data_IF_908062765952
#
_entry.id   IF_908062765952
#
_cell.length_a   1.000
_cell.length_b   1.000
_cell.length_c   1.000
_cell.angle_alpha   90.00
_cell.angle_beta   90.00
_cell.angle_gamma   90.00
#
_symmetry.space_group_name_H-M   'P 1'
#
loop_
_entity.id
_entity.type
_entity.pdbx_description
1 polymer ?
#
# COMPACT_ATOMS: atom_id res chain seq x y z
N UNK A 1 24.56 -11.45 -38.79
CA UNK A 1 25.03 -11.71 -37.89
C UNK A 1 26.19 -11.02 -37.46
N UNK A 2 26.16 -9.72 -36.92
CA UNK A 2 26.86 -9.33 -36.49
C UNK A 2 28.10 -10.07 -35.85
N UNK A 3 29.56 -10.21 -35.66
CA UNK A 3 30.77 -11.03 -34.94
C UNK A 3 30.76 -9.53 -34.24
N UNK A 4 30.57 -10.32 -32.84
CA UNK A 4 31.11 -9.29 -32.04
C UNK A 4 32.47 -9.04 -31.78
N UNK A 5 33.48 -8.01 -32.19
CA UNK A 5 34.78 -8.19 -32.12
C UNK A 5 35.04 -8.73 -30.77
N UNK A 6 36.10 -9.20 -31.00
CA UNK A 6 36.81 -10.85 -29.84
C UNK A 6 37.47 -10.10 -28.42
N UNK A 7 37.46 -8.76 -28.94
CA UNK A 7 38.10 -7.96 -27.85
C UNK A 7 37.07 -7.55 -26.74
N UNK A 8 35.51 -6.99 -27.19
CA UNK A 8 34.37 -6.63 -26.83
C UNK A 8 33.77 -7.91 -25.61
N UNK A 9 34.65 -8.87 -26.53
CA UNK A 9 33.65 -10.53 -25.83
C UNK A 9 34.71 -10.78 -24.70
N UNK A 10 35.51 -10.52 -24.83
CA UNK A 10 37.03 -10.74 -23.81
C UNK A 10 36.65 -9.94 -22.37
N UNK A 11 36.30 -8.58 -22.70
CA UNK A 11 36.36 -7.23 -22.21
C UNK A 11 34.67 -7.63 -20.98
N UNK A 12 33.91 -8.02 -21.83
CA UNK A 12 32.49 -8.56 -21.09
C UNK A 12 32.43 -9.64 -20.49
N UNK A 13 33.42 -10.31 -20.40
CA UNK A 13 33.89 -12.31 -19.58
C UNK A 13 34.62 -11.47 -18.41
N UNK A 14 35.80 -10.56 -18.29
CA UNK A 14 36.29 -9.93 -17.27
C UNK A 14 35.32 -9.33 -16.32
N UNK A 15 34.67 -8.26 -17.04
CA UNK A 15 33.42 -7.25 -15.93
C UNK A 15 32.18 -8.64 -15.37
N UNK A 16 31.98 -9.38 -15.78
CA UNK A 16 31.11 -10.40 -15.74
C UNK A 16 31.88 -11.62 -14.37
N UNK A 17 33.57 -11.59 -14.53
CA UNK A 17 33.60 -12.00 -13.44
C UNK A 17 34.40 -11.64 -12.48
N UNK A 18 34.88 -10.04 -12.11
CA UNK A 18 34.56 -9.27 -11.58
C UNK A 18 33.60 -8.88 -10.31
N UNK A 19 32.28 -8.69 -11.17
CA UNK A 19 30.72 -8.65 -10.84
C UNK A 19 30.30 -10.01 -10.14
N UNK A 20 30.50 -11.09 -10.14
CA UNK A 20 30.35 -12.19 -9.56
C UNK A 20 31.20 -12.33 -8.33
N UNK A 21 32.42 -11.52 -8.36
CA UNK A 21 33.08 -11.55 -6.82
C UNK A 21 32.69 -10.66 -5.94
N UNK A 22 31.51 -9.99 -6.14
CA UNK A 22 30.70 -8.61 -5.63
C UNK A 22 29.41 -9.65 -4.31
N UNK A 23 29.90 -9.49 -2.93
CA UNK A 23 28.77 -10.50 -2.28
C UNK A 23 27.55 -9.38 -2.35
N UNK A 24 26.55 -9.95 -2.74
CA UNK A 24 24.94 -9.40 -3.38
C UNK A 24 24.75 -8.91 -2.39
N UNK A 25 24.44 -9.18 -1.27
CA UNK A 25 23.89 -8.49 -0.06
C UNK A 25 24.92 -7.30 0.49
N UNK A 26 26.22 -7.35 0.10
CA UNK A 26 26.79 -5.97 1.05
C UNK A 26 26.62 -5.11 -0.24
N UNK A 27 26.41 -5.15 -1.61
CA UNK A 27 25.89 -4.22 -2.55
C UNK A 27 24.76 -3.67 -2.26
N UNK A 28 23.77 -4.61 -2.11
CA UNK A 28 22.45 -3.88 -1.52
C UNK A 28 21.92 -3.27 -0.82
N UNK A 29 22.93 -3.54 0.19
CA UNK A 29 22.50 -2.47 1.72
C UNK A 29 23.48 -1.59 1.76
N UNK A 30 24.76 -1.28 0.60
CA UNK A 30 25.66 -0.25 -0.02
C UNK A 30 24.30 0.86 -0.64
N UNK A 31 23.83 0.38 -1.49
CA UNK A 31 22.93 1.23 -2.29
C UNK A 31 21.34 1.37 -1.29
N UNK A 32 21.29 1.08 -0.65
CA UNK A 32 20.20 0.88 0.25
C UNK A 32 20.18 1.66 2.08
N UNK A 33 21.60 2.25 2.14
CA UNK A 33 22.36 2.16 3.26
C UNK A 33 21.17 3.47 3.95
N UNK A 34 20.52 3.86 4.10
CA UNK A 34 20.07 4.81 4.57
C UNK A 34 18.51 3.97 5.09
N UNK A 35 18.07 3.07 4.40
CA UNK A 35 16.77 2.57 5.12
C UNK A 35 17.31 1.49 5.98
N UNK A 36 18.48 0.82 5.71
CA UNK A 36 19.09 0.08 6.35
C UNK A 36 19.51 0.58 7.98
N UNK A 37 20.42 1.83 7.84
CA UNK A 37 20.68 2.70 9.33
C UNK A 37 19.56 3.12 9.59
N UNK A 38 18.02 3.77 9.10
CA UNK A 38 17.26 3.53 10.21
C UNK A 38 15.94 2.77 11.25
N UNK A 39 16.29 1.72 9.98
CA UNK A 39 16.10 0.50 10.57
C UNK A 39 16.91 -0.18 11.86
N UNK A 40 18.24 0.30 12.13
CA UNK A 40 18.87 -0.05 13.77
C UNK A 40 18.20 0.58 14.90
N UNK A 41 17.32 1.88 15.09
CA UNK A 41 16.94 2.90 15.65
C UNK A 41 15.82 2.35 15.59
N UNK A 42 15.06 2.18 14.71
CA UNK A 42 13.49 2.31 14.80
C UNK A 42 12.94 0.69 14.16
N UNK A 43 12.27 0.19 14.73
CA UNK A 43 11.16 -1.01 14.47
C UNK A 43 10.19 -0.92 12.95
N UNK A 44 10.29 -1.87 12.26
CA UNK A 44 9.21 -1.64 11.26
C UNK A 44 7.77 -1.45 11.75
N UNK A 45 7.11 -1.04 11.55
CA UNK A 45 5.33 -0.93 11.44
C UNK A 45 4.57 -2.22 11.28
N UNK A 46 3.91 -2.48 12.32
CA UNK A 46 3.24 -3.88 12.07
C UNK A 46 1.87 -3.32 11.59
N UNK A 47 1.85 -3.58 9.97
CA UNK A 47 0.50 -3.47 9.17
C UNK A 47 -0.85 -4.06 9.75
N UNK A 48 -0.70 -5.32 10.22
CA UNK A 48 -1.60 -6.18 10.83
C UNK A 48 -1.96 -5.43 11.80
N UNK A 49 -1.26 -4.66 12.96
CA UNK A 49 -1.64 -4.04 14.08
C UNK A 49 -2.25 -2.27 13.77
N UNK A 50 -1.84 -2.07 12.60
CA UNK A 50 -2.76 -0.43 12.36
C UNK A 50 -3.93 -0.71 11.98
N UNK A 51 -4.54 -0.28 13.02
CA UNK A 51 -6.04 0.15 12.56
C UNK A 51 -6.49 1.37 12.04
N UNK A 52 -7.09 1.75 10.59
CA UNK A 52 -7.44 3.14 10.34
C UNK A 52 -8.82 3.31 10.76
N UNK A 53 -8.53 4.45 11.67
CA UNK A 53 -9.79 4.99 12.23
C UNK A 53 -9.87 6.24 11.49
N UNK A 54 -10.78 7.11 11.58
CA UNK A 54 -11.02 8.59 11.19
C UNK A 54 -10.30 9.09 11.60
N UNK A 55 -9.30 9.31 12.38
CA UNK A 55 -8.15 10.43 12.98
C UNK A 55 -7.66 9.68 11.51
N UNK A 56 -7.22 9.00 10.97
CA UNK A 56 -6.17 8.37 10.01
C UNK A 56 -6.49 9.14 8.64
N UNK A 57 -7.49 10.13 8.37
CA UNK A 57 -8.56 10.22 7.22
C UNK A 57 -8.77 11.57 7.41
N UNK A 58 -8.35 12.11 8.60
CA UNK A 58 -8.95 13.91 8.81
C UNK A 58 -7.86 14.66 7.71
N UNK A 59 -6.91 14.36 7.28
CA UNK A 59 -6.46 15.27 6.35
C UNK A 59 -6.47 15.57 5.13
N UNK A 60 -7.55 14.63 4.90
CA UNK A 60 -8.62 14.90 3.88
C UNK A 60 -9.74 15.63 3.69
N UNK A 61 -10.30 15.70 4.95
CA UNK A 61 -11.10 17.13 5.02
C UNK A 61 -9.93 18.20 5.07
N UNK A 62 -9.29 18.36 5.96
CA UNK A 62 -8.29 19.78 5.58
C UNK A 62 -7.89 20.00 4.06
N UNK A 63 -7.55 18.86 3.09
CA UNK A 63 -7.37 19.28 1.73
C UNK A 63 -8.50 19.08 0.88
N UNK A 64 -9.21 19.05 1.58
CA UNK A 64 -11.05 19.19 0.55
C UNK A 64 -11.10 20.88 0.75
N UNK A 65 -11.34 21.50 2.15
CA UNK A 65 -10.90 23.03 2.57
C UNK A 65 -10.30 23.63 1.79
N UNK A 66 -9.00 23.30 1.86
CA UNK A 66 -7.98 24.42 1.15
C UNK A 66 -8.31 24.10 -0.39
N UNK A 67 -8.88 23.04 -0.61
CA UNK A 67 -9.05 22.75 -2.42
C UNK A 67 -10.67 23.54 -2.84
N UNK A 68 -11.47 24.29 -1.89
CA UNK A 68 -12.36 24.53 -1.43
C UNK A 68 -13.65 23.85 -2.27
N UNK A 69 -13.51 22.76 -2.14
CA UNK A 69 -14.69 21.55 -2.95
C UNK A 69 -15.12 20.74 -1.53
N UNK A 70 -16.56 20.00 -1.82
CA UNK A 70 -16.78 18.81 -1.00
C UNK A 70 -16.10 18.78 -0.19
N UNK A 71 -16.81 18.34 1.22
CA UNK A 71 -15.81 17.81 2.15
C UNK A 71 -15.93 16.34 1.71
N UNK A 72 -14.67 15.35 2.03
CA UNK A 72 -15.26 14.14 2.18
C UNK A 72 -15.78 13.38 2.92
N UNK A 73 -17.19 12.08 2.57
CA UNK A 73 -18.12 11.58 3.60
C UNK A 73 -17.34 10.41 3.66
N UNK A 74 -18.39 9.92 4.89
CA UNK A 74 -17.78 8.19 5.31
C UNK A 74 -18.91 7.06 4.46
N UNK A 75 -18.58 5.96 3.93
CA UNK A 75 -19.38 5.64 3.22
C UNK A 75 -20.59 4.73 3.42
N UNK A 76 -20.36 4.38 5.34
CA UNK A 76 -21.38 4.25 6.16
C UNK A 76 -21.45 2.42 5.85
N UNK A 77 -22.90 2.23 5.11
CA UNK A 77 -22.86 0.68 5.09
C UNK A 77 -22.28 0.44 2.92
N UNK A 78 -21.38 0.15 3.02
CA UNK A 78 -20.55 0.00 1.90
C UNK A 78 -22.51 -0.62 0.78
N UNK A 79 -22.91 -1.59 1.08
CA UNK A 79 -23.66 -1.79 0.22
C UNK A 79 -24.88 -1.40 -0.03
N UNK A 80 -25.18 -0.20 0.17
CA UNK A 80 -26.24 1.14 0.06
C UNK A 80 -25.40 2.39 -0.82
N UNK A 81 -24.48 2.27 -1.04
CA UNK A 81 -23.73 2.93 -1.73
C UNK A 81 -24.50 3.57 -3.50
N UNK A 82 -24.83 4.88 -3.47
CA UNK A 82 -25.59 4.94 -5.15
C UNK A 82 -24.88 5.87 -5.57
N UNK A 83 -23.35 5.89 -5.40
CA UNK A 83 -22.07 6.65 -6.20
C UNK A 83 -22.51 6.37 -8.17
N UNK A 84 -21.76 6.97 -8.74
CA UNK A 84 -21.90 6.85 -10.13
C UNK A 84 -20.69 6.03 -10.26
N UNK A 85 -19.29 6.22 -9.60
CA UNK A 85 -18.24 5.44 -9.76
C UNK A 85 -17.90 4.40 -8.88
N UNK A 86 -17.64 2.86 -9.11
CA UNK A 86 -17.24 2.44 -7.75
C UNK A 86 -16.37 2.87 -6.73
N UNK A 87 -17.17 2.19 -5.24
CA UNK A 87 -16.61 2.90 -3.95
C UNK A 87 -14.75 2.71 -4.32
N UNK A 88 -14.01 1.89 -4.52
CA UNK A 88 -12.84 1.78 -4.83
C UNK A 88 -12.02 2.83 -5.71
N UNK A 89 -12.56 3.44 -6.07
CA UNK A 89 -12.38 4.04 -7.62
C UNK A 89 -12.53 5.66 -6.60
N UNK A 90 -13.19 5.64 -5.94
CA UNK A 90 -13.27 7.25 -5.14
C UNK A 90 -12.86 7.25 -3.91
N UNK A 91 -12.61 5.99 -3.13
CA UNK A 91 -12.07 5.63 -1.90
C UNK A 91 -10.82 6.46 -1.77
N UNK A 92 -10.54 7.43 -0.60
CA UNK A 92 -9.52 8.15 -0.25
C UNK A 92 -8.69 7.34 0.80
N UNK A 93 -7.73 6.77 0.54
CA UNK A 93 -6.92 6.35 1.49
C UNK A 93 -6.72 6.52 3.09
N UNK A 94 -6.52 5.93 3.91
CA UNK A 94 -6.10 6.49 5.51
C UNK A 94 -4.46 6.87 5.17
N UNK A 95 -3.99 7.88 6.13
CA UNK A 95 -2.71 7.58 6.42
C UNK A 95 -1.96 6.68 7.17
N UNK A 96 -0.50 6.22 6.12
CA UNK A 96 0.28 5.61 6.75
C UNK A 96 1.74 6.12 7.08
N UNK A 97 2.37 6.01 7.92
CA UNK A 97 3.61 6.88 8.88
C UNK A 97 4.68 6.10 8.08
N UNK A 98 4.39 5.67 7.03
CA UNK A 98 5.71 4.80 6.67
C UNK A 98 7.31 5.63 6.47
N UNK A 99 7.87 4.79 6.95
CA UNK A 99 9.71 4.84 7.31
C UNK A 99 10.83 4.10 6.49
N UNK A 100 11.41 4.33 6.95
CA UNK A 100 12.96 3.35 6.34
C UNK A 100 13.29 2.31 6.60
N UNK A 101 12.57 2.15 8.14
CA UNK A 101 12.82 0.66 8.54
C UNK A 101 11.28 -0.36 7.72
N UNK A 102 10.19 0.83 7.27
CA UNK A 102 9.58 -0.49 6.44
C UNK A 102 9.82 -0.43 4.96
N UNK A 103 10.71 0.30 4.42
CA UNK A 103 10.98 0.46 3.36
C UNK A 103 12.09 -0.95 3.11
N UNK A 104 12.83 -0.89 4.47
CA UNK A 104 14.01 -2.40 4.57
C UNK A 104 13.09 -3.56 4.93
N UNK A 105 11.73 -3.39 5.70
CA UNK A 105 11.55 -4.84 5.85
C UNK A 105 10.72 -5.28 4.09
N UNK A 106 10.01 -4.38 3.80
CA UNK A 106 9.69 -4.84 2.54
C UNK A 106 11.02 -4.72 1.25
N UNK A 107 12.12 -4.56 1.51
CA UNK A 107 13.52 -5.25 0.35
C UNK A 107 13.90 -6.30 1.23
N UNK A 108 13.71 -6.70 2.23
CA UNK A 108 14.50 -7.98 2.64
C UNK A 108 13.29 -9.05 2.02
N UNK A 109 11.89 -8.55 2.28
CA UNK A 109 10.98 -9.58 1.78
C UNK A 109 10.67 -9.69 -0.35
N UNK A 110 11.37 -8.71 -0.65
CA UNK A 110 11.78 -8.83 -2.01
C UNK A 110 12.62 -9.94 -2.41
N UNK A 111 13.93 -9.51 -1.46
CA UNK A 111 15.06 -10.33 -1.18
C UNK A 111 14.65 -11.94 -1.18
N UNK A 112 13.72 -12.24 -0.15
CA UNK A 112 13.57 -13.75 0.34
C UNK A 112 12.39 -14.12 -0.98
N UNK A 113 11.68 -13.28 -1.46
CA UNK A 113 10.97 -13.83 -2.88
C UNK A 113 11.42 -14.29 -4.29
N UNK A 114 12.65 -13.19 -4.57
CA UNK A 114 12.97 -13.05 -5.90
C UNK A 114 14.14 -13.82 -5.64
N UNK A 115 15.26 -13.68 -4.82
CA UNK A 115 16.74 -13.91 -4.74
C UNK A 115 17.22 -12.58 -5.21
N UNK A 116 18.69 -12.17 -4.70
CA UNK A 116 19.38 -11.35 -5.28
C UNK A 116 20.99 -11.79 -5.76
N UNK A 117 21.19 -11.60 -7.04
CA UNK A 117 22.15 -12.24 -7.55
C UNK A 117 23.77 -11.08 -7.50
N UNK A 118 24.98 -11.53 -7.76
CA UNK A 118 26.08 -11.22 -7.39
C UNK A 118 25.66 -9.23 -8.65
N UNK A 119 26.09 -8.17 -7.79
CA UNK A 119 26.42 -7.21 -7.97
C UNK A 119 24.58 -6.39 -8.43
N UNK A 120 23.69 -7.23 -8.01
CA UNK A 120 22.22 -6.85 -8.01
C UNK A 120 21.73 -5.88 -6.69
N UNK A 121 21.17 -5.31 -6.95
CA UNK A 121 20.13 -4.23 -5.46
C UNK A 121 19.11 -4.14 -6.44
N UNK A 122 17.62 -4.28 -5.58
CA UNK A 122 16.53 -3.70 -5.24
C UNK A 122 16.18 -2.34 -5.16
N UNK A 123 15.75 -1.64 -5.46
CA UNK A 123 15.07 -0.08 -5.11
C UNK A 123 13.23 -0.42 -5.00
N UNK A 124 13.13 0.36 -4.49
CA UNK A 124 11.55 0.67 -4.32
C UNK A 124 11.08 1.88 -4.53
N UNK A 125 9.88 2.58 -4.72
CA UNK A 125 9.17 3.70 -4.85
C UNK A 125 8.71 4.13 -3.42
N UNK A 126 8.98 4.96 -3.20
CA UNK A 126 8.82 5.26 -1.31
C UNK A 126 8.00 6.13 -0.92
N UNK A 127 7.49 6.75 -0.33
CA UNK A 127 6.34 5.74 0.23
C UNK A 127 5.43 5.10 -0.63
N UNK A 128 4.96 3.75 -0.34
CA UNK A 128 3.95 3.01 -1.21
C UNK A 128 2.21 3.71 -1.43
N UNK A 129 2.10 3.44 -2.43
CA UNK A 129 0.31 3.40 -2.93
C UNK A 129 -0.61 3.48 -2.49
N UNK A 130 -1.60 3.23 -1.61
CA UNK A 130 -2.57 2.72 -1.26
C UNK A 130 -3.92 2.35 -2.05
N UNK A 131 -4.59 1.32 -2.16
CA UNK A 131 -5.91 1.24 -2.84
C UNK A 131 -6.76 0.46 -2.61
N UNK A 132 -8.27 0.52 -2.32
CA UNK A 132 -9.09 -0.38 -1.59
C UNK A 132 -9.38 -1.41 -2.31
N UNK A 133 -8.79 -1.91 -1.97
CA UNK A 133 -9.59 -3.81 -2.82
C UNK A 133 -10.40 -4.34 -2.31
N UNK A 134 -11.10 -4.12 -1.14
CA UNK A 134 -12.46 -4.88 -1.04
C UNK A 134 -12.96 -3.66 -0.15
N UNK A 135 -13.71 -3.05 -0.20
CA UNK A 135 -14.75 -2.01 0.89
C UNK A 135 -15.74 -2.90 1.57
N UNK A 136 -15.31 -4.34 2.22
CA UNK A 136 -16.02 -5.12 2.95
C UNK A 136 -17.79 -4.89 3.30
N UNK A 137 -18.05 -5.62 4.11
CA UNK A 137 -19.20 -5.89 4.63
C UNK A 137 -19.86 -5.20 6.05
N UNK A 138 -20.85 -4.53 5.47
CA UNK A 138 -21.29 -4.01 7.10
C UNK A 138 -23.35 -4.50 6.59
N UNK A 139 -23.99 -4.92 7.52
CA UNK A 139 -25.12 -4.99 7.71
C UNK A 139 -26.04 -4.88 8.75
N UNK A 140 -27.03 -4.69 8.67
CA UNK A 140 -27.95 -3.80 9.86
C UNK A 140 -29.03 -5.36 10.33
N UNK A 141 -28.80 -5.19 11.69
CA UNK A 141 -29.64 -6.33 12.42
C UNK A 141 -31.20 -6.04 12.54
N UNK A 142 -31.84 -6.97 12.29
CA UNK A 142 -33.21 -6.81 12.11
C UNK A 142 -33.60 -6.46 13.31
N UNK A 143 -34.70 -5.26 13.51
CA UNK A 143 -35.15 -4.82 14.13
C UNK A 143 -36.47 -6.17 14.92
N UNK A 144 -35.84 -6.03 16.63
CA UNK A 144 -36.31 -6.92 17.52
C UNK A 144 -37.41 -6.02 18.48
N UNK A 145 -38.58 -6.14 18.66
CA UNK A 145 -39.31 -5.49 19.61
C UNK A 145 -38.78 -5.45 20.86
N UNK A 146 -38.81 -4.95 22.15
CA UNK A 146 -38.61 -4.97 23.49
C UNK A 146 -39.58 -6.02 24.06
N UNK A 147 -39.52 -6.72 25.47
CA UNK A 147 -40.12 -7.08 25.80
C UNK A 147 -41.30 -6.86 26.80
N UNK A 148 -41.21 -5.16 26.24
CA UNK A 148 -42.57 -3.99 26.43
C UNK A 148 -43.49 -4.22 25.37
N UNK A 149 -43.01 -3.92 24.28
CA UNK A 149 -43.60 -3.62 22.91
C UNK A 149 -42.93 -5.18 22.11
N UNK A 150 -43.20 -6.34 22.36
CA UNK A 150 -43.20 -7.78 21.73
C UNK A 150 -44.75 -7.98 21.50
N UNK A 151 -45.89 -7.18 22.27
CA UNK A 151 -47.34 -7.57 21.66
C UNK A 151 -47.75 -6.20 20.70
N UNK A 152 -47.12 -5.53 20.58
CA UNK A 152 -47.13 -4.19 19.59
C UNK A 152 -46.52 -4.29 18.35
N UNK A 153 -45.67 -5.27 18.04
CA UNK A 153 -44.65 -5.01 16.93
C UNK A 153 -43.13 -4.21 17.19
N UNK A 154 -43.44 -3.49 18.32
CA UNK A 154 -42.33 -2.46 18.42
C UNK A 154 -42.52 -0.93 18.72
N UNK A 155 -41.72 -0.06 19.01
CA UNK A 155 -42.15 1.27 19.03
C UNK A 155 -41.21 1.89 18.94
N UNK A 156 -41.12 2.66 17.88
CA UNK A 156 -40.09 3.49 16.92
C UNK A 156 -39.33 4.62 18.51
N UNK A 157 -40.36 5.38 19.36
CA UNK A 157 -39.72 5.51 20.07
C UNK A 157 -39.07 5.26 21.20
N UNK A 158 -38.86 4.18 21.60
CA UNK A 158 -38.32 3.24 22.74
C UNK A 158 -37.46 3.04 22.20
N UNK A 159 -36.05 3.44 23.32
CA UNK A 159 -34.76 3.25 23.14
C UNK A 159 -34.46 1.67 22.99
N UNK A 160 -34.97 0.67 24.33
CA UNK A 160 -34.83 -0.45 23.80
C UNK A 160 -34.97 -1.03 22.74
N UNK A 161 -36.19 -1.09 21.75
CA UNK A 161 -36.36 -1.20 20.87
C UNK A 161 -35.79 -0.59 19.11
N UNK A 162 -35.23 0.39 19.73
CA UNK A 162 -34.08 0.70 18.78
C UNK A 162 -32.78 0.19 18.97
N UNK A 163 -32.80 -0.27 20.00
CA UNK A 163 -30.87 -0.79 20.31
C UNK A 163 -30.95 -1.78 19.82
N UNK A 164 -31.97 -2.66 18.88
CA UNK A 164 -32.21 -3.71 18.18
C UNK A 164 -31.88 -3.52 16.69
N UNK A 165 -31.39 -2.72 16.29
CA UNK A 165 -30.81 -2.16 15.12
C UNK A 165 -29.70 -1.87 15.24
N UNK A 166 -28.76 -2.16 15.20
CA UNK A 166 -27.33 -2.27 14.83
C UNK A 166 -26.70 -2.43 13.66
N UNK A 167 -25.53 -1.36 13.35
CA UNK A 167 -24.63 -1.94 12.34
C UNK A 167 -23.55 -2.90 12.81
N UNK A 168 -23.21 -4.33 11.99
CA UNK A 168 -22.82 -5.37 12.61
C UNK A 168 -21.66 -5.22 10.98
N UNK A 169 -20.11 -5.40 11.57
CA UNK A 169 -19.55 -5.30 10.21
C UNK A 169 -19.52 -6.88 10.30
N UNK A 170 -19.57 -7.56 9.03
CA UNK A 170 -18.75 -8.99 8.83
C UNK A 170 -17.89 -8.77 8.17
N UNK A 171 -17.07 -8.07 7.50
CA UNK A 171 -16.07 -7.91 7.03
C UNK A 171 -15.34 -6.42 6.96
N UNK A 172 -14.02 -6.71 7.73
CA UNK A 172 -13.59 -5.16 7.55
C UNK A 172 -13.38 -5.22 6.13
N UNK A 173 -13.00 -3.45 5.58
CA UNK A 173 -12.69 -2.88 4.85
C UNK A 173 -11.26 -3.11 4.25
N UNK A 174 -10.78 -3.99 3.15
CA UNK A 174 -9.09 -4.13 3.04
C UNK A 174 -8.46 -2.78 1.95
N UNK A 175 -7.64 -2.21 2.71
CA UNK A 175 -6.30 -1.58 1.28
C UNK A 175 -5.34 -2.48 1.21
N UNK A 176 -4.77 -2.64 0.12
CA UNK A 176 -3.63 -3.09 -0.35
C UNK A 176 -2.65 -1.63 -0.62
N UNK A 177 -1.39 -1.89 -0.15
CA UNK A 177 -0.75 -0.84 -0.29
C UNK A 177 0.66 -1.68 -1.21
N UNK A 178 0.51 -1.02 -2.71
CA UNK A 178 1.69 -1.31 -3.51
C UNK A 178 2.88 -0.04 -3.48
N UNK A 179 4.00 -0.76 -4.67
CA UNK A 179 4.80 0.22 -5.16
C UNK A 179 5.65 -0.36 -6.25
N UNK A 180 6.58 0.41 -6.80
CA UNK A 180 7.41 0.11 -7.83
C UNK A 180 8.24 -0.35 -7.59
N UNK A 181 8.50 -1.92 -7.90
CA UNK A 181 9.99 -2.58 -7.38
C UNK A 181 10.70 -2.47 -8.67
N UNK A 182 12.04 -1.93 -8.66
CA UNK A 182 13.20 -2.03 -9.50
C UNK A 182 14.62 -2.82 -9.38
N UNK A 183 14.71 -4.14 -9.89
CA UNK A 183 15.64 -4.96 -9.81
C UNK A 183 16.62 -4.01 -10.55
N UNK A 184 17.95 -3.57 -10.05
CA UNK A 184 19.44 -3.23 -11.03
C UNK A 184 20.14 -4.26 -10.51
N UNK A 185 20.98 -4.07 -11.96
CA UNK A 185 22.64 -4.49 -11.67
C UNK A 185 23.22 -3.31 -12.09
N UNK A 186 24.73 -3.76 -11.63
CA UNK A 186 26.23 -3.34 -11.81
C UNK A 186 26.19 -3.19 -13.81
N UNK A 187 26.48 -2.89 -14.24
CA UNK A 187 27.79 -3.05 -15.29
C UNK A 187 28.59 -1.67 -15.30
N UNK A 188 29.60 -2.12 -16.17
CA UNK A 188 30.16 -1.42 -16.83
C UNK A 188 30.50 -0.78 -18.16
N UNK A 189 31.16 0.51 -18.61
CA UNK A 189 31.01 0.81 -20.21
C UNK A 189 32.98 0.33 -20.72
N UNK A 190 33.12 0.49 -21.96
CA UNK A 190 34.04 0.26 -22.22
C UNK A 190 35.10 1.07 -21.80
N UNK A 191 34.88 2.61 -20.69
CA UNK A 191 36.23 3.07 -19.99
C UNK A 191 36.51 2.43 -18.74
N UNK A 192 35.36 1.25 -18.58
CA UNK A 192 35.64 0.35 -16.93
C UNK A 192 35.05 1.29 -16.02
N UNK A 193 34.20 2.35 -16.51
CA UNK A 193 33.36 2.87 -15.42
C UNK A 193 31.67 1.87 -14.91
N UNK A 194 31.83 2.05 -13.65
CA UNK A 194 30.66 1.49 -13.37
C UNK A 194 29.24 2.53 -13.39
N UNK A 195 27.95 1.63 -14.31
CA UNK A 195 26.71 2.35 -14.62
C UNK A 195 26.14 1.08 -13.44
N UNK A 196 24.74 1.71 -13.36
CA UNK A 196 23.72 1.01 -13.34
C UNK A 196 22.53 0.51 -14.72
N UNK A 197 22.37 -0.77 -14.49
CA UNK A 197 21.41 -0.87 -15.69
C UNK A 197 19.96 -1.57 -14.79
N UNK A 198 18.83 -1.19 -15.17
CA UNK A 198 17.07 -1.99 -14.72
C UNK A 198 17.46 -3.50 -15.62
N UNK A 199 17.53 -4.07 -14.42
CA UNK A 199 16.72 -5.68 -15.33
C UNK A 199 15.77 -6.08 -15.24
N UNK A 200 14.88 -5.45 -14.13
CA UNK A 200 13.60 -5.83 -14.52
C UNK A 200 12.76 -4.70 -13.39
N UNK A 201 11.37 -4.52 -13.68
CA UNK A 201 10.65 -3.54 -13.30
C UNK A 201 9.42 -4.39 -13.10
N UNK A 202 8.81 -4.60 -11.84
CA UNK A 202 7.36 -4.71 -11.38
C UNK A 202 6.65 -3.80 -10.68
N UNK A 203 5.52 -3.31 -11.61
CA UNK A 203 4.83 -2.51 -10.88
C UNK A 203 3.48 -3.58 -10.22
N UNK A 204 3.27 -2.31 -8.70
CA UNK A 204 2.12 -3.48 -7.67
C UNK A 204 2.31 -4.01 -7.28
N UNK A 205 3.65 -4.16 -6.69
CA UNK A 205 4.37 -4.73 -5.59
C UNK A 205 4.01 -4.47 -4.28
N UNK A 206 3.10 -5.80 -3.76
CA UNK A 206 2.47 -5.44 -2.67
C UNK A 206 3.42 -5.38 -1.44
N UNK A 207 3.10 -4.51 -0.47
CA UNK A 207 3.82 -4.65 0.29
C UNK A 207 3.45 -4.68 1.81
N UNK A 208 2.09 -4.26 1.50
CA UNK A 208 1.31 -4.51 2.55
C UNK A 208 -0.04 -4.56 2.70
N UNK A 209 -0.86 -5.14 3.81
CA UNK A 209 -2.64 -4.89 3.89
C UNK A 209 -2.82 -4.78 5.17
N UNK A 210 -3.87 -3.58 4.88
CA UNK A 210 -4.30 -3.10 5.95
C UNK A 210 -5.59 -2.96 6.34
N UNK A 211 -6.30 -3.25 7.38
CA UNK A 211 -7.82 -3.63 7.57
C UNK A 211 -8.23 -2.05 8.15
N UNK A 212 -9.45 -1.84 7.81
CA UNK A 212 -10.34 -0.67 8.19
C UNK A 212 -11.85 -0.81 8.53
N UNK A 213 -12.08 -0.66 9.73
CA UNK A 213 -13.83 -0.55 9.79
C UNK A 213 -14.83 0.25 8.50
N UNK A 214 -14.95 -0.62 7.93
CA UNK A 214 -16.25 0.01 6.03
C UNK A 214 -16.62 1.12 6.63
N UNK A 215 -17.42 1.57 7.70
CA UNK A 215 -18.26 2.43 7.95
C UNK A 215 -17.44 4.11 7.70
N UNK A 216 -16.24 4.10 8.19
CA UNK A 216 -14.73 4.70 7.89
C UNK A 216 -14.33 5.64 7.06
N UNK A 217 -14.91 4.27 5.97
CA UNK A 217 -13.97 4.90 4.71
C UNK A 217 -14.54 6.18 3.92
N UNK A 218 -13.42 6.89 3.59
CA UNK A 218 -14.16 8.13 3.23
C UNK A 218 -14.20 8.24 1.79
N UNK A 219 -15.38 8.48 0.85
CA UNK A 219 -15.28 8.75 -0.39
C UNK A 219 -15.06 10.09 -0.32
N UNK A 220 -14.37 11.00 -1.37
CA UNK A 220 -14.24 12.21 -2.10
C UNK A 220 -14.68 12.46 -3.10
N UNK A 221 -15.04 13.60 -3.46
CA UNK A 221 -15.02 13.87 -4.90
C UNK A 221 -13.79 13.20 -5.60
N UNK A 222 -14.03 12.29 -6.79
CA UNK A 222 -13.51 11.50 -7.58
C UNK A 222 -11.79 12.68 -7.76
N UNK A 223 -10.94 11.84 -7.42
CA UNK A 223 -9.76 12.39 -6.96
C UNK A 223 -9.24 13.45 -8.17
N UNK A 224 -9.17 14.49 -8.05
CA UNK A 224 -9.12 15.49 -9.89
C UNK A 224 -8.87 14.86 -10.78
N UNK A 225 -7.85 14.03 -10.60
CA UNK A 225 -7.37 13.49 -12.57
C UNK A 225 -7.92 12.31 -12.93
N UNK A 226 -9.16 12.80 -13.12
CA UNK A 226 -10.10 12.85 -14.06
C UNK A 226 -10.06 14.70 -13.93
N UNK A 227 -8.86 15.64 -14.13
CA UNK A 227 -8.60 16.34 -13.57
C UNK A 227 -8.22 17.09 -12.36
N UNK A 228 -6.91 16.76 -12.03
CA UNK A 228 -6.26 17.59 -11.14
C UNK A 228 -5.78 18.87 -12.16
#
# INVERSE_FOLDING_TARGET
MDEMPAEAAEDEVIHQEVISKLPPRLVHEKRNTWAYFEAEVTEPIDPASVCHDELSTIHWYDRADLATVDSPEPVGIPGDYRGVDPIEDVALPPRMAWSGPDKKAALEEAIRVYGIEPGQWFDLEWPPSAHLWDPGIVFQTDFTPCGVHAELDGDEECPECQDSVQDVVEQMAQWKWTTTLRINAIAFDDDGRERSTEVHVEQGYEVATTDQDPREVLIGPPDRDRHW
#
